data_IF_389859368373
#
_entry.id   IF_389859368373
#
_cell.length_a   1.000
_cell.length_b   1.000
_cell.length_c   1.000
_cell.angle_alpha   90.00
_cell.angle_beta   90.00
_cell.angle_gamma   90.00
#
_symmetry.space_group_name_H-M   'P 1'
#
loop_
_entity.id
_entity.type
_entity.pdbx_description
1 polymer ?
#
# COMPACT_ATOMS: atom_id res chain seq x y z
N UNK A 1 24.87 0.39 11.89
CA UNK A 1 24.99 1.85 11.12
C UNK A 1 23.73 2.43 10.90
N UNK A 2 22.87 3.74 11.17
CA UNK A 2 21.82 3.71 10.79
C UNK A 2 22.12 4.38 9.29
N UNK A 3 21.00 3.72 8.77
CA UNK A 3 21.62 4.51 7.18
C UNK A 3 20.87 6.11 6.82
N UNK A 4 21.42 6.77 6.03
CA UNK A 4 20.79 8.12 5.46
C UNK A 4 19.34 7.65 5.00
N UNK A 5 18.44 8.81 5.27
CA UNK A 5 16.90 9.25 5.16
C UNK A 5 17.01 8.98 3.17
N UNK A 6 17.54 9.05 2.44
CA UNK A 6 18.10 9.00 1.31
C UNK A 6 18.25 7.53 0.73
N UNK A 7 19.14 6.82 1.27
CA UNK A 7 19.56 5.57 1.18
C UNK A 7 18.27 4.52 1.76
N UNK A 8 17.13 5.01 2.91
CA UNK A 8 16.34 4.65 2.99
C UNK A 8 15.36 4.48 2.39
N UNK A 9 15.10 5.70 1.85
CA UNK A 9 14.33 5.95 0.71
C UNK A 9 14.33 4.73 -0.49
N UNK A 10 15.69 4.75 -0.89
CA UNK A 10 15.86 4.13 -2.41
C UNK A 10 15.84 2.43 -1.61
N UNK A 11 16.26 1.94 -0.28
CA UNK A 11 16.28 0.87 -0.30
C UNK A 11 14.33 0.48 -0.46
N UNK A 12 13.45 1.57 0.35
CA UNK A 12 12.21 0.83 0.36
C UNK A 12 11.78 1.15 -0.60
N UNK A 13 12.14 1.86 -2.27
CA UNK A 13 11.39 1.59 -3.22
C UNK A 13 12.17 0.56 -4.10
N UNK A 14 13.27 0.28 -3.85
CA UNK A 14 14.44 -1.13 -4.05
C UNK A 14 14.12 -2.68 -4.04
N UNK A 15 13.94 -2.63 -2.58
CA UNK A 15 13.39 -3.69 -1.91
C UNK A 15 12.08 -4.35 -1.88
N UNK A 16 11.74 -5.30 -2.63
CA UNK A 16 10.78 -5.99 -2.92
C UNK A 16 10.36 -6.96 -1.49
N UNK A 17 8.63 -7.42 -1.23
CA UNK A 17 8.54 -7.94 -0.52
C UNK A 17 7.46 -9.17 -1.12
N UNK A 18 7.33 -10.07 -0.63
CA UNK A 18 6.11 -11.25 -1.35
C UNK A 18 5.07 -11.39 -0.15
N UNK A 19 3.73 -11.06 -0.79
CA UNK A 19 2.35 -11.06 -0.15
C UNK A 19 1.47 -12.17 -0.75
N UNK A 20 1.26 -13.26 0.13
CA UNK A 20 0.26 -13.86 -0.11
C UNK A 20 -1.14 -13.37 -0.16
N UNK A 21 -1.54 -13.45 -1.38
CA UNK A 21 -3.35 -12.88 -1.57
C UNK A 21 -3.81 -13.90 -1.69
N UNK A 22 -5.19 -14.51 -0.99
CA UNK A 22 -6.00 -15.27 -1.33
C UNK A 22 -6.56 -14.36 -1.91
N UNK A 23 -7.24 -15.18 -3.15
CA UNK A 23 -7.63 -14.84 -4.96
C UNK A 23 -9.18 -14.34 -4.66
N UNK A 24 -9.78 -14.43 -3.77
CA UNK A 24 -11.40 -14.16 -3.84
C UNK A 24 -11.50 -12.81 -2.90
N UNK A 25 -10.02 -12.14 -2.39
CA UNK A 25 -9.72 -10.80 -1.98
C UNK A 25 -9.17 -9.61 -3.11
N UNK A 26 -8.99 -10.23 -4.09
CA UNK A 26 -8.60 -9.59 -5.47
C UNK A 26 -9.23 -8.18 -5.71
N UNK A 27 -10.48 -8.97 -5.79
CA UNK A 27 -11.27 -7.90 -6.46
C UNK A 27 -11.82 -6.89 -5.50
N UNK A 28 -12.03 -7.09 -4.02
CA UNK A 28 -12.10 -6.47 -2.27
C UNK A 28 -10.92 -5.06 -2.73
N UNK A 29 -9.31 -5.71 -2.57
CA UNK A 29 -8.73 -4.97 -2.56
C UNK A 29 -8.53 -4.21 -3.87
N UNK A 30 -8.96 -4.42 -4.88
CA UNK A 30 -9.08 -3.29 -6.31
C UNK A 30 -9.67 -2.23 -6.34
N UNK A 31 -11.16 -2.55 -5.46
CA UNK A 31 -12.06 -1.60 -5.01
C UNK A 31 -11.77 -0.33 -3.73
N UNK A 32 -11.07 -0.65 -2.98
CA UNK A 32 -10.30 -0.35 -2.13
C UNK A 32 -8.66 0.76 -2.88
N UNK A 33 -8.34 -0.02 -3.15
CA UNK A 33 -7.37 0.68 -3.85
C UNK A 33 -7.61 1.98 -5.00
N UNK A 34 -8.64 1.89 -5.78
CA UNK A 34 -9.27 2.95 -6.78
C UNK A 34 -10.09 3.81 -5.58
N UNK A 35 -10.80 3.62 -4.74
CA UNK A 35 -11.32 4.75 -3.70
C UNK A 35 -9.91 5.31 -2.69
N UNK A 36 -8.97 4.56 -2.60
CA UNK A 36 -7.85 5.03 -1.92
C UNK A 36 -7.37 6.58 -2.81
N UNK A 37 -7.72 6.02 -4.09
CA UNK A 37 -6.60 6.73 -4.97
C UNK A 37 -7.88 7.99 -5.46
N UNK A 38 -9.22 8.21 -5.83
CA UNK A 38 -10.18 9.12 -5.10
C UNK A 38 -10.02 9.75 -4.32
N UNK A 39 -9.93 9.60 -2.94
CA UNK A 39 -9.85 10.12 -2.01
C UNK A 39 -8.36 11.14 -1.80
N UNK A 40 -7.18 10.34 -2.44
CA UNK A 40 -6.06 11.30 -2.22
C UNK A 40 -5.80 12.41 -3.51
N UNK A 41 -6.56 12.00 -4.66
CA UNK A 41 -6.44 12.44 -5.57
C UNK A 41 -7.27 14.07 -5.70
N UNK A 42 -8.12 13.79 -4.51
CA UNK A 42 -9.18 15.09 -3.94
C UNK A 42 -7.73 15.91 -3.21
N UNK A 43 -7.59 15.28 -2.43
CA UNK A 43 -5.88 15.98 -1.73
C UNK A 43 -5.01 16.54 -2.29
N UNK A 44 -4.42 15.97 -3.41
CA UNK A 44 -3.31 16.33 -4.38
C UNK A 44 -3.62 17.76 -4.85
N UNK A 45 -5.11 17.94 -5.79
CA UNK A 45 -5.41 19.00 -5.52
C UNK A 45 -5.19 20.07 -4.94
N UNK A 46 -5.14 20.47 -3.65
CA UNK A 46 -5.89 20.86 -2.35
C UNK A 46 -4.15 21.27 -2.02
N UNK A 47 -3.34 20.27 -2.04
CA UNK A 47 -2.13 20.05 -0.98
C UNK A 47 -1.12 19.64 -2.23
N UNK A 48 0.17 20.55 -3.15
CA UNK A 48 1.19 20.59 -3.38
C UNK A 48 1.91 19.80 -2.18
N UNK A 49 2.35 18.36 -1.97
CA UNK A 49 2.85 17.55 -1.02
C UNK A 49 3.46 16.34 -1.77
N UNK A 50 4.81 16.29 -1.42
CA UNK A 50 5.28 15.13 -2.51
C UNK A 50 4.79 13.80 -1.57
N UNK A 51 4.92 13.99 -0.30
CA UNK A 51 4.38 12.39 -0.05
C UNK A 51 3.17 12.12 -0.34
N UNK A 52 2.53 13.22 -0.92
CA UNK A 52 0.68 12.85 -1.52
C UNK A 52 0.78 12.31 -2.92
N UNK A 53 1.85 12.52 -3.64
CA UNK A 53 2.32 12.09 -5.19
C UNK A 53 2.85 11.01 -4.74
N UNK A 54 3.65 10.61 -4.45
CA UNK A 54 4.16 9.11 -3.72
C UNK A 54 3.50 8.27 -3.51
N UNK A 55 2.90 8.66 -2.03
CA UNK A 55 1.57 7.98 -2.04
C UNK A 55 1.05 7.07 -2.86
N UNK A 56 0.19 8.34 -3.82
CA UNK A 56 -0.49 8.11 -5.05
C UNK A 56 0.10 6.84 -6.38
N UNK A 57 1.48 7.52 -6.39
CA UNK A 57 2.05 6.80 -7.40
C UNK A 57 2.09 4.71 -6.72
N UNK A 58 2.53 4.86 -5.70
CA UNK A 58 2.51 3.87 -5.11
C UNK A 58 1.32 2.62 -4.71
N UNK A 59 0.26 3.94 -5.01
CA UNK A 59 -1.48 3.08 -4.83
C UNK A 59 -2.01 2.67 -6.27
N UNK A 60 -1.03 3.54 -7.49
CA UNK A 60 -1.39 3.24 -8.85
C UNK A 60 -0.53 2.02 -8.96
N UNK A 61 0.66 1.69 -8.61
CA UNK A 61 1.77 0.49 -9.23
C UNK A 61 0.93 -0.08 -8.19
N UNK A 62 0.44 -0.41 -7.18
CA UNK A 62 -0.34 -1.76 -6.29
C UNK A 62 -1.65 -1.95 -7.23
N UNK A 63 -2.62 -1.10 -7.90
CA UNK A 63 -3.48 -1.13 -8.93
C UNK A 63 -3.30 -2.40 -9.68
N UNK A 64 -2.07 -1.61 -10.44
CA UNK A 64 -1.51 -2.05 -11.86
C UNK A 64 -1.32 -3.75 -11.58
N UNK A 65 -0.55 -3.92 -10.70
CA UNK A 65 -0.16 -5.12 -10.38
C UNK A 65 -0.63 -5.99 -10.12
N UNK A 66 -2.10 -5.44 -8.92
CA UNK A 66 -3.21 -6.40 -8.76
C UNK A 66 -4.22 -6.81 -9.73
N UNK A 67 -4.47 -5.86 -11.09
CA UNK A 67 -4.88 -6.02 -12.28
C UNK A 67 -3.96 -7.29 -13.33
N UNK A 68 -3.08 -7.42 -13.34
CA UNK A 68 -2.36 -8.65 -13.98
C UNK A 68 -2.35 -9.47 -13.09
N UNK A 69 -2.64 -9.44 -11.61
CA UNK A 69 -2.87 -10.70 -11.24
C UNK A 69 -3.95 -11.52 -11.55
N UNK A 70 -5.10 -10.57 -11.53
CA UNK A 70 -6.61 -11.01 -12.10
C UNK A 70 -6.09 -11.83 -13.17
N UNK A 71 -5.31 -11.85 -14.13
CA UNK A 71 -5.10 -12.57 -15.46
C UNK A 71 -4.56 -14.14 -15.00
N UNK A 72 -4.33 -14.30 -13.78
CA UNK A 72 -4.17 -15.79 -13.62
C UNK A 72 -4.87 -16.36 -13.41
N UNK A 73 -4.47 -17.98 -13.83
CA UNK A 73 -5.60 -19.08 -14.11
C UNK A 73 -6.71 -19.27 -12.83
N UNK A 74 -7.90 -19.76 -13.06
CA UNK A 74 -9.31 -19.65 -12.09
C UNK A 74 -8.79 -21.04 -10.92
N UNK A 75 -7.50 -21.47 -11.37
CA UNK A 75 -7.48 -22.72 -10.45
C UNK A 75 -6.78 -22.76 -9.27
N UNK A 76 -6.00 -21.37 -9.03
CA UNK A 76 -5.59 -20.95 -8.02
C UNK A 76 -6.23 -20.27 -6.67
N UNK A 77 -6.04 -20.66 -5.54
CA UNK A 77 -6.68 -19.97 -4.61
C UNK A 77 -5.88 -18.69 -3.70
N UNK A 78 -4.51 -18.96 -4.06
CA UNK A 78 -3.63 -18.10 -3.85
C UNK A 78 -2.81 -17.05 -4.57
N UNK A 79 -2.08 -16.22 -4.56
CA UNK A 79 -1.84 -15.40 -5.19
C UNK A 79 -0.92 -14.79 -4.94
N UNK A 80 0.95 -15.02 -5.39
CA UNK A 80 1.42 -14.35 -4.50
C UNK A 80 2.14 -12.64 -5.79
N UNK A 81 2.07 -11.76 -4.89
CA UNK A 81 2.15 -9.96 -4.98
C UNK A 81 3.52 -9.55 -4.47
N UNK A 82 4.16 -9.39 -5.54
CA UNK A 82 5.48 -8.41 -5.60
C UNK A 82 5.54 -7.19 -5.49
N UNK A 83 5.73 -6.99 -4.33
CA UNK A 83 5.73 -5.44 -3.86
C UNK A 83 7.25 -5.25 -3.28
N UNK A 84 7.31 -3.53 -3.42
CA UNK A 84 8.86 -2.68 -3.04
C UNK A 84 8.03 -2.98 -1.76
N UNK A 85 9.06 -2.14 -0.36
CA UNK A 85 8.55 -2.03 0.63
C UNK A 85 7.50 -0.54 0.68
N UNK A 86 7.34 0.50 0.31
CA UNK A 86 7.09 1.84 -0.29
C UNK A 86 5.72 1.52 -0.65
N UNK A 87 5.07 -0.17 -1.93
CA UNK A 87 3.69 -0.39 -2.11
C UNK A 87 3.34 -1.03 -1.03
N UNK A 88 3.94 -1.65 -0.28
CA UNK A 88 3.84 -2.57 0.57
C UNK A 88 3.07 -1.95 2.16
N UNK A 89 3.95 -0.54 2.29
CA UNK A 89 2.66 0.24 3.21
C UNK A 89 1.57 0.41 2.88
N UNK A 90 1.58 0.98 1.71
CA UNK A 90 0.17 1.25 0.91
C UNK A 90 -0.49 0.49 1.08
N UNK A 91 -0.33 -1.01 0.66
CA UNK A 91 -1.42 -2.23 0.82
C UNK A 91 -1.64 -2.03 2.24
N UNK A 92 -0.73 -2.45 3.75
CA UNK A 92 -0.95 -2.35 4.40
C UNK A 92 -1.96 -1.23 5.25
N UNK A 93 -1.84 -0.03 4.76
CA UNK A 93 -3.13 1.49 5.27
C UNK A 93 -3.88 0.98 4.78
N UNK A 94 -4.11 0.69 3.74
CA UNK A 94 -5.68 -0.14 3.17
C UNK A 94 -6.01 -0.95 3.68
N UNK A 95 -5.45 -2.15 4.23
CA UNK A 95 -5.99 -3.27 4.43
C UNK A 95 -6.43 -2.64 6.13
N UNK A 96 -5.60 -2.21 7.11
CA UNK A 96 -5.80 -1.58 8.16
C UNK A 96 -6.65 -0.97 8.17
N UNK A 97 -7.23 0.07 7.74
CA UNK A 97 -8.05 1.10 7.20
C UNK A 97 -9.38 0.25 6.83
N UNK A 98 -9.50 -0.44 6.08
CA UNK A 98 -10.76 -1.22 5.90
C UNK A 98 -10.78 -1.88 6.46
N UNK A 99 -10.26 -3.06 7.46
CA UNK A 99 -10.56 -3.42 8.84
C UNK A 99 -11.14 -2.70 9.85
N UNK A 100 -10.37 -1.63 10.42
CA UNK A 100 -10.12 -1.42 11.68
C UNK A 100 -11.70 -0.56 11.42
N UNK A 101 -12.11 0.43 10.44
CA UNK A 101 -13.18 1.35 10.35
C UNK A 101 -14.51 0.65 10.49
N UNK A 102 -15.77 0.56 11.56
CA UNK A 102 -16.60 0.07 11.00
C UNK A 102 -17.22 0.07 10.36
N UNK A 103 -17.32 0.91 9.88
CA UNK A 103 -18.28 1.38 8.72
C UNK A 103 -17.78 0.97 6.92
N UNK A 104 -16.22 0.77 7.04
CA UNK A 104 -15.52 -0.07 5.58
C UNK A 104 -16.00 -1.43 6.21
N UNK A 105 -15.86 -2.00 7.16
CA UNK A 105 -15.77 -3.41 7.59
C UNK A 105 -17.42 -4.31 7.59
N UNK A 106 -18.63 -3.23 7.84
CA UNK A 106 -19.42 -3.49 7.84
C UNK A 106 -20.24 -3.50 6.10
N UNK A 107 -19.54 -3.21 5.26
CA UNK A 107 -19.89 -3.14 3.81
C UNK A 107 -19.27 -4.46 2.81
N UNK A 108 -18.02 -5.11 3.76
CA UNK A 108 -17.64 -6.52 3.16
C UNK A 108 -18.60 -7.44 3.29
N UNK A 109 -18.91 -8.37 2.14
CA UNK A 109 -19.54 -9.56 2.34
C UNK A 109 -19.59 -10.57 4.02
N UNK A 110 -20.45 -11.32 4.33
CA UNK A 110 -20.06 -12.46 5.04
C UNK A 110 -18.79 -12.94 4.52
N UNK A 111 -18.80 -13.11 3.46
CA UNK A 111 -17.93 -14.43 2.98
C UNK A 111 -16.28 -14.10 2.98
N UNK A 112 -16.33 -12.85 2.68
CA UNK A 112 -15.48 -11.97 2.50
C UNK A 112 -14.50 -11.89 3.98
N UNK A 113 -15.34 -11.59 5.16
CA UNK A 113 -15.03 -11.06 6.62
C UNK A 113 -13.86 -11.75 7.14
N UNK A 114 -14.08 -12.96 6.99
CA UNK A 114 -12.73 -14.03 7.64
C UNK A 114 -11.71 -14.13 6.67
N UNK A 115 -11.49 -14.15 5.60
CA UNK A 115 -10.50 -13.92 4.71
C UNK A 115 -9.91 -12.55 4.89
N UNK A 116 -10.65 -11.80 4.90
CA UNK A 116 -9.83 -10.40 4.98
C UNK A 116 -9.39 -10.06 6.30
N UNK A 117 -9.98 -10.55 7.41
CA UNK A 117 -9.28 -10.59 8.79
C UNK A 117 -8.24 -11.42 8.29
N UNK A 118 -8.30 -12.74 8.23
CA UNK A 118 -6.58 -13.67 7.89
C UNK A 118 -5.65 -12.66 7.24
N UNK A 119 -6.07 -12.36 6.16
CA UNK A 119 -4.78 -11.67 5.56
C UNK A 119 -4.28 -10.20 6.00
N UNK A 120 -5.34 -9.55 7.03
CA UNK A 120 -5.18 -8.11 7.83
C UNK A 120 -4.21 -8.93 8.99
N UNK A 121 -4.01 -10.03 9.34
CA UNK A 121 -3.40 -10.47 10.56
C UNK A 121 -1.83 -10.95 9.81
N UNK A 122 -2.17 -11.51 8.80
CA UNK A 122 -0.39 -11.97 7.98
C UNK A 122 0.00 -10.27 7.50
N UNK A 123 -0.68 -9.45 7.44
CA UNK A 123 -0.31 -8.00 6.71
C UNK A 123 0.44 -7.12 7.77
N UNK A 124 -0.21 -7.10 9.04
CA UNK A 124 0.65 -6.72 10.03
C UNK A 124 1.70 -7.70 10.64
N UNK A 125 1.40 -8.80 10.82
CA UNK A 125 2.65 -9.89 11.10
C UNK A 125 4.09 -9.86 10.34
N UNK A 126 4.51 -9.11 8.95
CA UNK A 126 5.37 -8.68 7.74
C UNK A 126 5.53 -7.16 8.27
N UNK A 127 4.38 -6.40 8.37
CA UNK A 127 5.14 -4.99 8.66
C UNK A 127 5.54 -4.98 10.37
N UNK A 128 5.17 -5.78 11.26
CA UNK A 128 6.38 -5.95 12.35
C UNK A 128 7.62 -7.03 12.21
N UNK A 129 7.61 -7.32 11.09
CA UNK A 129 9.45 -7.91 10.56
C UNK A 129 9.77 -6.60 10.24
N UNK A 130 9.69 -5.48 9.94
CA UNK A 130 10.10 -4.22 9.34
C UNK A 130 10.75 -3.13 10.35
N UNK A 131 11.95 -3.00 10.12
CA UNK A 131 12.64 -2.06 11.34
C UNK A 131 11.77 -0.81 11.38
N UNK A 132 11.41 -0.33 12.55
CA UNK A 132 10.43 0.62 13.02
C UNK A 132 11.36 2.47 12.60
N UNK A 133 11.76 2.33 13.45
CA UNK A 133 13.01 3.17 12.94
C UNK A 133 13.17 3.46 11.58
N UNK A 134 13.26 2.87 10.65
CA UNK A 134 13.35 3.17 8.97
C UNK A 134 12.18 3.23 8.33
N UNK A 135 11.09 2.57 9.03
CA UNK A 135 9.66 3.17 8.96
C UNK A 135 9.80 4.61 8.88
N UNK A 136 9.80 4.95 10.26
CA UNK A 136 9.75 6.57 10.40
C UNK A 136 10.54 7.47 9.74
N UNK A 137 11.82 6.86 9.39
CA UNK A 137 12.83 7.70 8.83
C UNK A 137 12.33 8.11 7.48
N UNK A 138 11.39 7.31 6.85
CA UNK A 138 11.00 7.11 5.16
C UNK A 138 10.28 7.77 5.50
N UNK A 139 9.24 7.91 6.32
CA UNK A 139 7.79 8.65 6.43
C UNK A 139 8.36 10.12 6.50
N UNK A 140 9.49 10.32 7.47
CA UNK A 140 9.71 11.48 7.68
C UNK A 140 10.61 12.25 6.63
N UNK A 141 11.29 11.24 5.94
CA UNK A 141 11.94 12.13 4.59
C UNK A 141 10.84 12.43 3.42
N UNK A 142 9.75 11.40 2.87
CA UNK A 142 8.82 12.05 2.00
C UNK A 142 8.03 13.38 2.74
N UNK A 143 7.63 13.59 3.88
CA UNK A 143 6.75 14.40 4.63
C UNK A 143 7.62 15.72 3.98
N UNK A 144 8.83 15.46 4.96
CA UNK A 144 10.08 16.98 4.62
C UNK A 144 10.65 16.94 3.37
N UNK A 145 10.48 16.41 2.66
CA UNK A 145 11.24 16.88 0.72
C UNK A 145 10.79 17.49 0.40
N UNK A 146 11.70 18.62 0.67
CA UNK A 146 11.01 20.12 0.03
C UNK A 146 11.75 20.12 -1.22
N UNK A 147 10.54 20.16 -2.19
CA UNK A 147 10.72 20.11 -4.16
C UNK A 147 11.87 21.71 -3.59
N UNK A 148 13.48 21.46 -3.71
CA UNK A 148 14.13 22.62 -4.46
C UNK A 148 14.28 22.63 -5.66
N UNK A 149 12.95 23.98 -5.81
CA UNK A 149 12.92 25.00 -6.92
C UNK A 149 12.18 24.61 -7.74
N UNK A 150 11.21 23.09 -8.14
CA UNK A 150 10.63 22.90 -9.19
C UNK A 150 9.22 23.37 -8.69
N UNK A 151 8.78 24.56 -9.89
CA UNK A 151 7.53 24.86 -9.92
C UNK A 151 7.43 23.37 -10.95
N UNK A 152 6.01 22.66 -10.72
CA UNK A 152 5.47 21.59 -11.67
C UNK A 152 4.46 22.60 -13.03
N UNK A 153 5.64 22.33 -13.84
CA UNK A 153 5.17 23.17 -15.42
C UNK A 153 3.93 21.82 -15.97
#
# INVERSE_FOLDING_TARGET
>A
MLLKPEEIYSKFNDENIQVIIPKKLLFTLLQQVDRLREVLGNEEEVVNNFAIYEYISNAEMLMVKLLILMAEPYGKKEIILDINIAEFLVLRDLVFCNYSLPHLRGKMRPSIRKAYKDFYDEIEDIFEMLEQDEIKAYWDYIKNYRIKGCILH
#
